data_IF_152795408242
#
_entry.id   IF_152795408242
#
_cell.length_a   1.000
_cell.length_b   1.000
_cell.length_c   1.000
_cell.angle_alpha   90.00
_cell.angle_beta   90.00
_cell.angle_gamma   90.00
#
_symmetry.space_group_name_H-M   'P 1'
#
loop_
_entity.id
_entity.type
_entity.pdbx_description
1 polymer ?
#
# COMPACT_ATOMS: atom_id res chain seq x y z
N UNK A 1 -26.47 -16.23 -12.19
CA UNK A 1 -25.91 -15.19 -11.19
C UNK A 1 -26.85 -16.11 -10.48
N UNK A 2 -26.79 -16.36 -8.72
CA UNK A 2 -28.00 -16.86 -8.37
C UNK A 2 -28.25 -15.79 -6.55
N UNK A 3 -29.27 -15.02 -6.58
CA UNK A 3 -29.86 -14.50 -5.91
C UNK A 3 -30.33 -15.67 -4.30
N UNK A 4 -29.66 -15.50 -3.20
CA UNK A 4 -29.79 -16.79 -2.29
C UNK A 4 -30.64 -15.77 -1.16
N UNK A 5 -31.92 -16.40 -0.77
CA UNK A 5 -32.46 -15.05 0.97
C UNK A 5 -31.43 -15.83 2.25
N UNK A 6 -31.72 -14.71 3.05
CA UNK A 6 -30.84 -14.51 4.09
C UNK A 6 -30.20 -15.67 5.02
N UNK A 7 -31.26 -16.56 5.84
CA UNK A 7 -31.40 -17.59 6.38
C UNK A 7 -30.54 -19.12 5.41
N UNK A 8 -30.95 -19.36 3.76
CA UNK A 8 -30.58 -19.87 3.48
C UNK A 8 -28.75 -19.93 2.91
N UNK A 9 -28.60 -18.41 2.71
CA UNK A 9 -27.44 -18.32 2.49
C UNK A 9 -26.00 -18.15 3.42
N UNK A 10 -26.61 -18.04 4.85
CA UNK A 10 -25.77 -18.15 6.22
C UNK A 10 -25.28 -19.19 6.58
N UNK A 11 -26.24 -20.50 5.95
CA UNK A 11 -26.16 -21.61 6.41
C UNK A 11 -25.47 -22.64 5.74
N UNK A 12 -25.36 -22.34 3.85
CA UNK A 12 -24.43 -22.62 3.35
C UNK A 12 -23.15 -21.75 3.19
N UNK A 13 -23.04 -20.79 3.61
CA UNK A 13 -21.46 -19.58 4.00
C UNK A 13 -20.90 -20.60 5.16
N UNK A 14 -21.82 -20.94 6.17
CA UNK A 14 -20.94 -21.68 7.38
C UNK A 14 -20.61 -22.91 6.69
N UNK A 15 -21.41 -23.59 6.03
CA UNK A 15 -20.90 -25.02 5.25
C UNK A 15 -19.70 -25.33 4.63
N UNK A 16 -19.64 -23.78 3.67
CA UNK A 16 -18.20 -23.67 3.08
C UNK A 16 -16.95 -23.26 3.99
N UNK A 17 -16.93 -22.23 4.85
CA UNK A 17 -16.33 -22.08 5.72
C UNK A 17 -15.87 -23.57 6.55
N UNK A 18 -16.89 -24.78 6.85
CA UNK A 18 -16.47 -25.90 7.76
C UNK A 18 -15.61 -26.83 6.76
N UNK A 19 -15.84 -26.81 5.48
CA UNK A 19 -15.11 -27.44 4.30
C UNK A 19 -13.77 -27.19 3.92
N UNK A 20 -13.85 -26.06 3.91
CA UNK A 20 -12.44 -25.97 3.79
C UNK A 20 -11.73 -25.96 2.31
N UNK A 21 -12.62 -26.29 1.61
CA UNK A 21 -12.04 -27.13 0.43
C UNK A 21 -12.18 -25.54 -0.93
N UNK A 22 -12.93 -24.99 -0.54
CA UNK A 22 -13.28 -23.81 -1.20
C UNK A 22 -12.87 -22.49 -0.81
N UNK A 23 -11.95 -21.51 -1.49
CA UNK A 23 -12.38 -20.21 -0.65
C UNK A 23 -13.07 -19.42 -1.27
N UNK A 24 -13.54 -18.57 0.11
CA UNK A 24 -14.81 -17.39 -0.08
C UNK A 24 -14.63 -16.24 0.17
N UNK A 25 -14.63 -15.26 -0.94
CA UNK A 25 -14.98 -13.78 -0.09
C UNK A 25 -15.89 -13.03 -0.09
N UNK A 26 -16.17 -12.47 1.07
CA UNK A 26 -17.29 -11.73 1.18
C UNK A 26 -16.96 -10.57 1.00
N UNK A 27 -17.88 -9.52 0.25
CA UNK A 27 -17.61 -8.13 -0.05
C UNK A 27 -19.09 -7.41 -0.05
N UNK A 28 -18.96 -6.14 1.05
CA UNK A 28 -19.69 -5.42 0.75
C UNK A 28 -19.03 -4.10 -0.31
N UNK A 29 -20.08 -3.85 -1.10
CA UNK A 29 -20.11 -2.91 -2.61
C UNK A 29 -20.26 -1.94 -2.39
N UNK A 30 -21.04 -1.26 -1.36
CA UNK A 30 -20.89 0.18 -0.96
C UNK A 30 -19.84 0.82 -0.82
N UNK A 31 -20.13 1.93 -0.68
CA UNK A 31 -19.04 3.32 -0.81
C UNK A 31 -18.34 3.05 0.96
N UNK A 32 -17.10 3.17 0.92
CA UNK A 32 -16.66 3.22 2.37
C UNK A 32 -17.36 3.87 3.99
N UNK A 33 -17.98 4.95 3.32
CA UNK A 33 -18.69 5.49 4.14
C UNK A 33 -19.71 4.83 4.93
N UNK A 34 -20.57 4.33 4.03
CA UNK A 34 -21.91 3.55 4.05
C UNK A 34 -21.41 2.51 5.05
N UNK A 35 -20.18 1.53 4.31
CA UNK A 35 -19.39 0.62 5.17
C UNK A 35 -19.15 0.81 6.57
N UNK A 36 -18.78 2.11 6.62
CA UNK A 36 -18.71 2.19 8.31
C UNK A 36 -19.20 2.78 9.11
N UNK A 37 -20.73 3.11 8.33
CA UNK A 37 -21.63 3.16 9.15
C UNK A 37 -22.86 2.44 9.46
N UNK A 38 -22.68 1.55 8.97
CA UNK A 38 -23.00 -0.03 9.33
C UNK A 38 -22.89 -1.19 8.45
N UNK A 39 -22.23 -3.03 8.39
CA UNK A 39 -22.12 -3.58 7.23
C UNK A 39 -22.31 -4.92 8.30
N UNK A 40 -22.50 -5.95 7.03
CA UNK A 40 -22.42 -7.26 7.37
C UNK A 40 -21.99 -7.86 8.04
N UNK A 41 -21.61 -8.57 9.42
CA UNK A 41 -20.10 -9.12 9.91
C UNK A 41 -19.60 -10.25 8.56
N UNK A 42 -18.44 -9.91 8.92
CA UNK A 42 -17.69 -10.94 8.64
C UNK A 42 -17.36 -10.63 6.72
N UNK A 43 -18.27 -9.54 6.31
CA UNK A 43 -17.94 -9.07 4.73
C UNK A 43 -16.95 -7.83 5.11
N UNK A 44 -16.21 -7.79 3.52
CA UNK A 44 -15.07 -6.51 3.91
C UNK A 44 -15.47 -5.79 2.88
N UNK A 45 -15.23 -4.26 2.92
CA UNK A 45 -15.35 -3.21 1.90
C UNK A 45 -14.76 -3.45 0.94
N UNK A 46 -15.14 -3.10 -0.22
CA UNK A 46 -14.63 -3.18 -1.72
C UNK A 46 -15.53 -2.88 -2.46
N UNK A 47 -15.62 -1.19 -2.93
CA UNK A 47 -16.73 -0.87 -4.02
C UNK A 47 -16.66 -1.46 -4.83
N UNK A 48 -17.81 -1.78 -5.74
CA UNK A 48 -18.52 -2.58 -6.79
C UNK A 48 -17.30 -2.34 -8.22
N UNK A 49 -17.16 -1.10 -8.08
CA UNK A 49 -16.12 -0.71 -9.31
C UNK A 49 -15.08 -1.03 -9.51
N UNK A 50 -14.39 -0.63 -8.28
CA UNK A 50 -12.86 -1.01 -7.86
C UNK A 50 -12.84 -2.75 -7.72
N UNK A 51 -13.63 -3.16 -6.77
CA UNK A 51 -13.47 -5.06 -6.97
C UNK A 51 -13.74 -5.08 -8.58
N UNK A 52 -14.47 -4.81 -9.19
CA UNK A 52 -14.46 -5.25 -10.83
C UNK A 52 -12.81 -4.86 -11.16
N UNK A 53 -12.66 -3.44 -10.80
CA UNK A 53 -11.35 -3.20 -11.52
C UNK A 53 -9.76 -3.91 -10.98
N UNK A 54 -9.77 -4.25 -9.60
CA UNK A 54 -8.67 -4.67 -9.10
C UNK A 54 -9.16 -6.34 -8.28
N UNK A 55 -9.80 -6.72 -9.41
CA UNK A 55 -10.82 -8.30 -8.70
C UNK A 55 -9.21 -8.74 -7.93
N UNK A 56 -8.15 -9.00 -8.75
CA UNK A 56 -7.02 -9.90 -8.43
C UNK A 56 -6.25 -9.03 -6.94
N UNK A 57 -6.46 -8.15 -6.71
CA UNK A 57 -6.05 -7.41 -5.11
C UNK A 57 -7.17 -7.36 -4.07
N UNK A 58 -8.61 -7.44 -4.13
CA UNK A 58 -9.42 -7.90 -3.47
C UNK A 58 -9.55 -9.96 -3.32
N UNK A 59 -9.95 -10.55 -4.60
CA UNK A 59 -9.64 -11.77 -4.44
C UNK A 59 -8.31 -12.13 -5.16
N UNK A 60 -7.19 -12.78 -5.20
CA UNK A 60 -6.28 -13.22 -5.63
C UNK A 60 -6.37 -14.51 -6.11
N UNK A 61 -7.31 -15.51 -5.11
CA UNK A 61 -7.20 -16.79 -5.62
C UNK A 61 -8.76 -17.57 -6.74
N UNK A 62 -7.96 -17.33 -8.02
CA UNK A 62 -8.83 -17.81 -8.70
C UNK A 62 -9.74 -19.30 -8.41
N UNK A 63 -11.19 -19.41 -8.93
CA UNK A 63 -12.07 -20.10 -8.88
C UNK A 63 -12.43 -20.11 -7.38
N UNK A 64 -12.35 -19.31 -6.73
CA UNK A 64 -12.87 -18.52 -5.16
C UNK A 64 -14.75 -18.17 -5.76
N UNK A 65 -15.14 -18.72 -4.79
CA UNK A 65 -16.89 -18.14 -4.30
C UNK A 65 -16.65 -16.12 -4.05
N UNK A 66 -17.40 -15.86 -4.37
CA UNK A 66 -17.58 -13.90 -4.68
C UNK A 66 -18.88 -13.71 -3.52
N UNK A 67 -18.89 -13.92 -2.78
CA UNK A 67 -20.55 -12.80 -1.77
C UNK A 67 -20.33 -11.46 -1.85
N UNK A 68 -21.73 -10.94 -2.48
CA UNK A 68 -21.57 -10.09 -2.87
C UNK A 68 -22.52 -9.33 -1.82
N UNK A 69 -22.98 -8.13 -0.84
CA UNK A 69 -23.85 -7.40 -0.31
C UNK A 69 -23.72 -5.69 -0.45
N UNK A 70 -24.83 -5.42 -0.52
CA UNK A 70 -25.52 -3.72 -0.26
C UNK A 70 -26.69 -3.35 0.33
N UNK A 71 -27.78 -2.60 0.33
CA UNK A 71 -28.05 -2.28 1.11
C UNK A 71 -29.64 -2.66 0.37
N UNK A 72 -29.63 -2.84 -0.79
CA UNK A 72 -31.09 -3.11 -1.52
C UNK A 72 -30.93 -4.01 -2.61
N UNK A 73 -29.39 -4.47 -2.98
CA UNK A 73 -29.23 -5.40 -3.40
C UNK A 73 -29.32 -5.24 -5.50
N UNK A 74 -29.02 -3.72 -6.26
CA UNK A 74 -28.43 -3.08 -7.07
C UNK A 74 -27.30 -3.29 -7.62
N UNK A 75 -26.44 -2.45 -6.39
CA UNK A 75 -25.18 -2.37 -6.70
C UNK A 75 -25.00 -4.12 -6.49
N UNK A 76 -25.12 -4.89 -6.01
CA UNK A 76 -24.19 -6.22 -5.42
C UNK A 76 -24.36 -6.94 -6.91
N UNK A 77 -25.81 -7.10 -7.81
CA UNK A 77 -26.20 -7.15 -8.87
C UNK A 77 -25.42 -6.98 -9.72
N UNK A 78 -25.57 -5.37 -10.08
CA UNK A 78 -24.39 -4.72 -11.45
C UNK A 78 -23.43 -5.56 -11.16
N UNK A 79 -22.18 -5.26 -9.77
CA UNK A 79 -20.91 -5.74 -9.74
C UNK A 79 -20.78 -7.28 -9.49
N UNK A 80 -22.05 -8.01 -9.96
CA UNK A 80 -21.91 -9.77 -9.75
C UNK A 80 -22.13 -10.02 -11.28
N UNK A 81 -22.96 -8.56 -12.11
CA UNK A 81 -22.73 -9.48 -13.69
C UNK A 81 -21.48 -9.40 -14.46
N UNK A 82 -21.19 -8.25 -14.14
CA UNK A 82 -19.47 -7.77 -14.30
C UNK A 82 -18.22 -9.01 -14.25
N UNK A 83 -18.30 -9.00 -12.84
CA UNK A 83 -17.40 -10.39 -12.05
C UNK A 83 -17.93 -11.64 -12.56
N UNK A 84 -19.59 -12.28 -13.09
CA UNK A 84 -19.51 -13.41 -13.96
C UNK A 84 -19.41 -13.55 -15.10
N UNK A 85 -19.13 -12.55 -15.78
CA UNK A 85 -18.77 -12.05 -17.05
C UNK A 85 -17.44 -12.24 -17.17
N UNK A 86 -16.38 -11.82 -15.99
CA UNK A 86 -14.93 -12.16 -15.91
C UNK A 86 -14.59 -13.83 -16.05
N UNK A 87 -15.97 -14.46 -15.41
CA UNK A 87 -15.42 -16.22 -15.27
C UNK A 87 -15.61 -16.09 -13.72
N UNK A 88 -15.99 -15.08 -12.71
CA UNK A 88 -16.26 -15.50 -10.97
C UNK A 88 -17.16 -16.43 -11.22
N UNK A 89 -17.55 -17.20 -10.06
CA UNK A 89 -18.62 -17.80 -9.26
C UNK A 89 -19.49 -16.65 -8.56
N UNK A 90 -20.06 -15.98 -8.63
CA UNK A 90 -20.64 -14.98 -7.71
C UNK A 90 -22.48 -15.68 -6.82
N UNK A 91 -22.43 -14.99 -6.38
CA UNK A 91 -23.54 -14.67 -5.15
C UNK A 91 -23.98 -13.32 -4.65
N UNK A 92 -24.91 -12.98 -5.07
CA UNK A 92 -25.33 -11.95 -4.50
C UNK A 92 -26.28 -12.45 -3.10
N UNK A 93 -25.33 -11.54 -2.27
CA UNK A 93 -26.84 -11.93 -0.49
C UNK A 93 -27.62 -10.80 -0.73
N UNK A 94 -29.17 -11.84 -0.41
CA UNK A 94 -30.21 -10.96 -0.36
C UNK A 94 -30.20 -10.00 0.87
N UNK A 95 -30.63 -8.11 0.54
CA UNK A 95 -30.58 -7.25 1.26
C UNK A 95 -31.22 -7.77 2.66
N UNK A 96 -30.65 -7.94 3.88
CA UNK A 96 -31.26 -8.18 5.48
C UNK A 96 -32.79 -7.41 5.36
N UNK A 97 -33.75 -7.83 5.65
CA UNK A 97 -35.13 -6.54 5.95
C UNK A 97 -34.53 -5.50 7.15
N UNK A 98 -33.93 -4.28 6.36
CA UNK A 98 -33.86 -2.88 7.63
C UNK A 98 -34.41 -3.37 8.64
N UNK A 99 -33.86 -4.01 9.77
CA UNK A 99 -34.27 -3.76 10.95
C UNK A 99 -34.29 -2.01 11.79
N UNK A 100 -35.40 -1.63 11.26
CA UNK A 100 -35.68 -0.13 11.77
C UNK A 100 -36.18 -0.37 13.29
N UNK A 101 -34.66 0.52 13.58
CA UNK A 101 -34.85 0.50 15.32
C UNK A 101 -34.92 0.26 16.19
N UNK A 102 -33.95 -0.52 16.98
CA UNK A 102 -33.73 -0.74 18.07
C UNK A 102 -32.56 0.31 18.57
N UNK A 103 -32.61 0.39 19.94
CA UNK A 103 -31.22 1.20 20.24
C UNK A 103 -30.21 0.33 20.27
N UNK A 104 -29.22 0.09 19.89
CA UNK A 104 -27.92 -0.50 19.72
C UNK A 104 -27.89 -1.22 21.38
N UNK A 105 -28.40 -1.96 21.75
CA UNK A 105 -27.76 -2.65 23.02
C UNK A 105 -26.25 -3.12 23.01
N UNK A 106 -25.37 -2.74 24.05
CA UNK A 106 -24.15 -2.31 23.86
C UNK A 106 -23.20 -4.04 23.74
N UNK A 107 -23.51 -4.78 22.71
CA UNK A 107 -22.76 -6.17 22.18
C UNK A 107 -22.77 -5.79 20.98
N UNK A 108 -23.35 -4.60 20.29
CA UNK A 108 -22.47 -4.18 18.78
C UNK A 108 -20.95 -4.43 18.92
N UNK A 109 -20.77 -5.38 17.74
CA UNK A 109 -19.66 -5.56 17.29
C UNK A 109 -19.26 -4.48 16.80
N UNK A 110 -18.87 -3.95 17.12
CA UNK A 110 -17.90 -2.35 16.99
C UNK A 110 -16.88 -3.26 15.93
N UNK A 111 -17.34 -2.72 14.33
CA UNK A 111 -17.12 -3.19 13.10
C UNK A 111 -15.49 -2.76 13.76
N UNK A 112 -14.55 -4.42 13.82
CA UNK A 112 -12.93 -4.37 14.15
C UNK A 112 -12.75 -3.67 12.79
N UNK A 113 -12.57 -2.40 12.31
CA UNK A 113 -11.75 -2.75 11.48
C UNK A 113 -10.67 -2.87 11.12
N UNK A 114 -10.32 -3.65 9.97
CA UNK A 114 -9.50 -5.09 9.93
C UNK A 114 -8.23 -4.07 10.11
N UNK A 115 -7.63 -3.82 11.61
CA UNK A 115 -6.68 -3.94 11.94
C UNK A 115 -5.18 -3.78 11.44
N UNK A 116 -4.71 -2.73 10.77
CA UNK A 116 -3.77 -3.09 9.43
C UNK A 116 -2.77 -3.99 10.53
N UNK A 117 -2.39 -5.58 10.17
CA UNK A 117 -1.58 -6.00 10.82
C UNK A 117 -0.98 -5.06 11.86
N UNK A 118 -0.23 -4.89 13.26
CA UNK A 118 0.63 -4.38 14.09
C UNK A 118 1.74 -4.46 13.56
N UNK A 119 2.67 -3.55 13.19
CA UNK A 119 3.58 -3.81 12.47
C UNK A 119 4.53 -4.36 13.42
N UNK A 120 5.52 -4.57 12.70
CA UNK A 120 6.49 -5.76 13.91
C UNK A 120 7.28 -4.59 14.68
N UNK A 121 7.83 -4.62 16.07
CA UNK A 121 8.91 -3.55 16.64
C UNK A 121 10.05 -3.21 15.64
N UNK A 122 10.13 -1.59 15.76
CA UNK A 122 11.25 -1.30 15.14
C UNK A 122 12.78 -2.09 16.09
N UNK A 123 13.58 -2.30 15.53
CA UNK A 123 14.75 -3.16 15.60
C UNK A 123 15.13 -1.50 16.81
N UNK A 124 15.88 -2.29 17.85
CA UNK A 124 16.87 -1.28 18.70
C UNK A 124 18.18 -1.03 18.21
N UNK A 125 18.19 0.38 17.39
CA UNK A 125 19.20 1.09 16.40
C UNK A 125 19.63 2.19 17.51
N UNK A 126 21.21 2.99 17.08
CA UNK A 126 21.50 4.32 16.93
C UNK A 126 20.42 5.27 16.72
N UNK A 127 20.14 5.80 17.92
CA UNK A 127 18.68 7.15 17.18
C UNK A 127 19.52 8.58 17.53
N UNK A 128 19.20 9.38 16.53
CA UNK A 128 19.43 10.48 16.78
C UNK A 128 18.06 11.49 17.50
N UNK A 129 17.90 12.76 17.52
CA UNK A 129 16.77 14.17 17.76
C UNK A 129 17.00 15.01 16.59
N UNK A 130 15.75 15.54 16.33
CA UNK A 130 15.57 16.45 15.91
C UNK A 130 16.66 17.99 15.88
N UNK A 131 16.78 18.24 17.73
CA UNK A 131 17.65 19.27 18.08
C UNK A 131 19.12 18.67 17.50
N UNK A 132 19.61 17.60 17.99
CA UNK A 132 20.72 17.06 17.70
C UNK A 132 21.32 17.50 16.28
N UNK A 133 20.16 16.47 15.53
CA UNK A 133 20.97 16.75 13.66
C UNK A 133 20.84 18.40 13.42
N UNK A 134 19.67 18.79 13.59
CA UNK A 134 19.76 20.60 13.32
C UNK A 134 21.11 21.24 13.50
N UNK A 135 22.10 20.63 15.15
CA UNK A 135 23.47 21.38 15.38
C UNK A 135 24.46 20.60 14.47
N UNK A 136 24.21 19.62 14.14
CA UNK A 136 25.20 18.73 13.08
C UNK A 136 24.64 19.34 11.63
N UNK A 137 24.10 19.40 11.73
CA UNK A 137 23.69 19.72 9.80
C UNK A 137 24.41 21.66 9.85
N UNK A 138 24.15 21.98 10.85
CA UNK A 138 24.95 23.50 10.97
C UNK A 138 26.67 22.72 10.63
N UNK A 139 27.16 22.29 11.73
CA UNK A 139 28.50 21.77 11.58
C UNK A 139 29.13 21.46 9.92
N UNK A 140 28.41 20.74 9.11
CA UNK A 140 28.42 20.58 7.73
C UNK A 140 29.14 19.44 7.77
N UNK A 141 29.07 18.72 8.58
CA UNK A 141 29.94 17.20 9.05
C UNK A 141 28.61 16.16 9.09
N UNK A 142 27.66 15.76 8.84
CA UNK A 142 26.51 14.96 8.79
C UNK A 142 25.88 14.96 7.66
N UNK A 143 25.26 13.72 6.38
CA UNK A 143 24.33 13.78 5.60
C UNK A 143 23.14 13.35 5.97
N UNK A 144 22.01 13.97 5.87
CA UNK A 144 21.09 12.88 6.32
C UNK A 144 20.05 12.43 4.84
N UNK A 145 19.85 11.07 4.40
CA UNK A 145 19.30 10.85 3.55
C UNK A 145 18.31 9.83 3.79
N UNK A 146 17.14 10.36 2.83
CA UNK A 146 15.47 9.61 3.18
C UNK A 146 15.27 9.00 2.32
N UNK A 147 14.49 7.78 3.06
CA UNK A 147 14.40 6.73 2.79
C UNK A 147 12.80 6.35 2.28
N UNK A 148 11.65 7.47 2.21
CA UNK A 148 10.73 7.51 1.90
C UNK A 148 10.46 7.53 0.52
N UNK A 149 9.45 7.49 0.03
CA UNK A 149 8.96 7.00 -1.75
C UNK A 149 9.66 8.63 -2.47
N UNK A 150 10.15 8.97 -3.41
CA UNK A 150 10.14 9.57 -3.98
C UNK A 150 9.93 10.80 -4.16
N UNK A 151 8.54 10.32 -4.31
CA UNK A 151 7.31 11.14 -4.26
C UNK A 151 6.69 12.00 -2.85
N UNK A 152 7.34 11.14 -1.81
CA UNK A 152 7.14 12.08 -0.73
C UNK A 152 8.33 12.83 -0.18
N UNK A 153 9.30 12.49 -0.58
CA UNK A 153 10.52 13.28 -0.72
C UNK A 153 10.54 14.43 -1.61
N UNK A 154 10.03 14.76 -2.56
CA UNK A 154 9.58 15.62 -3.76
C UNK A 154 8.74 16.74 -3.05
N UNK A 155 7.64 16.14 -2.24
CA UNK A 155 6.55 16.86 -1.82
C UNK A 155 6.98 17.39 -0.23
N UNK A 156 7.74 16.85 0.79
CA UNK A 156 8.54 17.82 1.30
C UNK A 156 9.80 16.89 2.07
N UNK A 157 11.13 16.98 2.15
CA UNK A 157 12.34 17.01 3.16
C UNK A 157 13.14 17.21 3.59
N UNK A 158 14.16 17.51 4.44
CA UNK A 158 14.99 17.56 5.36
C UNK A 158 15.60 18.62 4.28
N UNK A 159 15.98 19.94 4.78
CA UNK A 159 16.56 20.88 4.02
C UNK A 159 18.22 20.23 3.94
N UNK A 160 18.37 20.21 2.51
CA UNK A 160 19.71 19.44 2.40
C UNK A 160 19.86 17.86 2.08
N UNK A 161 19.10 17.12 2.79
CA UNK A 161 18.82 15.75 2.84
C UNK A 161 18.95 14.91 0.91
N UNK A 162 19.73 14.28 0.96
CA UNK A 162 19.47 13.26 -0.06
C UNK A 162 18.42 12.00 -0.21
N UNK A 163 17.84 11.78 -1.33
CA UNK A 163 17.12 10.47 -1.29
C UNK A 163 17.77 9.42 -1.83
N UNK A 164 17.34 8.13 -1.28
CA UNK A 164 17.50 6.99 -1.73
C UNK A 164 17.09 5.62 -1.50
N UNK A 165 16.73 4.86 -2.36
CA UNK A 165 16.02 3.31 -2.39
C UNK A 165 16.91 2.53 -1.33
N UNK A 166 16.43 2.09 0.03
CA UNK A 166 17.00 1.10 1.41
C UNK A 166 17.74 -0.12 0.56
N UNK A 167 17.12 -0.58 -0.55
CA UNK A 167 18.06 -1.72 -1.53
C UNK A 167 19.59 -1.19 -1.95
N UNK A 168 19.39 0.36 -1.94
CA UNK A 168 20.75 0.73 -2.58
C UNK A 168 21.84 1.03 -1.47
N UNK A 169 21.10 0.99 -0.39
CA UNK A 169 22.21 1.78 0.76
C UNK A 169 23.39 1.08 0.99
N UNK A 170 23.49 -0.65 0.68
CA UNK A 170 24.47 -1.04 0.81
C UNK A 170 25.70 -1.12 -0.21
N UNK A 171 25.36 -0.75 -1.15
CA UNK A 171 26.00 -0.02 -2.46
C UNK A 171 27.31 0.35 -2.74
N UNK A 172 28.64 -0.19 -2.77
CA UNK A 172 29.71 0.81 -2.80
C UNK A 172 29.44 2.24 -3.00
N UNK A 173 29.10 2.10 -4.53
CA UNK A 173 28.88 3.04 -5.14
C UNK A 173 28.09 4.42 -4.59
N UNK A 174 27.36 3.96 -3.90
CA UNK A 174 26.15 5.10 -3.55
C UNK A 174 27.28 5.49 -1.63
N UNK A 175 27.73 4.96 -1.40
CA UNK A 175 28.36 5.34 0.06
C UNK A 175 29.56 6.06 -0.47
N UNK A 176 30.02 5.48 -1.60
CA UNK A 176 31.19 6.63 -2.08
C UNK A 176 30.68 7.98 -2.87
N UNK A 177 29.38 8.05 -3.00
CA UNK A 177 28.97 9.50 -3.37
C UNK A 177 28.67 10.20 -2.42
N UNK A 178 28.60 9.72 -1.09
CA UNK A 178 28.35 10.50 -0.04
C UNK A 178 29.40 10.98 0.78
N UNK A 179 30.66 10.83 0.26
CA UNK A 179 31.58 11.46 0.79
C UNK A 179 32.43 11.02 2.06
N UNK A 180 32.29 9.79 2.35
CA UNK A 180 32.41 9.15 3.92
C UNK A 180 32.29 10.54 4.68
N UNK A 181 31.42 10.87 5.16
CA UNK A 181 30.90 11.69 6.11
C UNK A 181 30.88 10.98 7.59
N UNK A 182 31.77 11.80 8.72
CA UNK A 182 31.56 10.90 9.76
C UNK A 182 30.30 10.65 10.62
N UNK A 183 29.30 11.47 10.39
CA UNK A 183 27.64 10.63 10.27
C UNK A 183 26.75 10.76 9.05
N UNK A 184 25.84 9.45 9.09
CA UNK A 184 24.88 9.23 7.91
C UNK A 184 23.70 9.13 8.67
N UNK A 185 22.72 10.00 9.08
CA UNK A 185 21.46 9.83 9.37
C UNK A 185 20.43 9.64 8.44
N UNK A 186 19.85 8.67 8.64
CA UNK A 186 18.69 8.23 7.59
C UNK A 186 17.25 8.33 8.65
N UNK A 187 16.34 8.82 7.43
CA UNK A 187 15.14 9.32 7.55
C UNK A 187 14.05 8.50 7.21
N UNK A 188 12.59 8.36 7.58
CA UNK A 188 11.84 8.11 6.46
C UNK A 188 10.80 8.50 7.46
N UNK A 189 9.64 8.67 6.85
CA UNK A 189 8.12 9.63 7.24
C UNK A 189 8.28 9.10 8.90
N UNK A 190 7.80 8.17 9.45
CA UNK A 190 7.79 8.17 11.01
C UNK A 190 9.10 7.62 11.93
N UNK A 191 10.27 7.43 10.90
CA UNK A 191 11.57 6.90 11.05
C UNK A 191 11.78 5.26 11.15
N UNK A 192 10.17 4.69 11.32
CA UNK A 192 10.58 2.95 11.40
C UNK A 192 11.09 2.61 10.02
N UNK A 193 11.16 2.90 8.74
CA UNK A 193 11.86 2.24 7.62
C UNK A 193 13.05 2.42 8.34
N UNK A 194 13.86 3.65 8.08
CA UNK A 194 15.20 4.16 8.64
C UNK A 194 15.84 3.35 9.79
N UNK A 195 14.79 2.93 10.60
CA UNK A 195 15.48 2.28 11.47
C UNK A 195 15.81 1.16 11.53
N UNK A 196 15.14 0.11 10.41
CA UNK A 196 15.40 -1.25 9.85
C UNK A 196 16.69 -0.93 9.11
N UNK A 197 17.13 0.33 8.01
CA UNK A 197 17.64 0.69 7.54
C UNK A 197 18.95 0.50 8.19
N UNK A 198 18.82 1.19 9.52
CA UNK A 198 20.18 1.12 9.89
C UNK A 198 20.66 -0.05 10.83
N UNK A 199 19.79 -0.76 11.03
CA UNK A 199 19.55 -2.22 11.38
C UNK A 199 20.72 -3.17 10.25
N UNK A 200 19.90 -2.96 9.20
CA UNK A 200 20.91 -4.12 8.06
C UNK A 200 21.68 -3.13 7.62
N UNK A 201 22.57 -1.73 7.64
CA UNK A 201 23.80 -1.82 7.59
C UNK A 201 25.07 -1.81 8.80
N UNK A 202 24.13 -2.42 10.14
CA UNK A 202 24.70 -3.06 11.12
C UNK A 202 24.99 -4.26 11.04
N UNK A 203 23.98 -5.35 10.78
CA UNK A 203 24.44 -6.38 10.25
C UNK A 203 25.36 -7.15 9.12
N UNK A 204 24.91 -6.14 8.31
CA UNK A 204 25.79 -6.00 7.00
C UNK A 204 27.61 -5.52 7.38
N UNK A 205 28.27 -5.97 8.46
CA UNK A 205 29.24 -5.41 9.11
C UNK A 205 30.52 -5.99 8.55
N UNK A 206 29.92 -7.17 7.34
CA UNK A 206 31.16 -7.86 6.45
C UNK A 206 31.63 -6.89 5.20
N UNK A 207 30.52 -6.45 4.84
CA UNK A 207 30.63 -5.33 3.73
C UNK A 207 31.60 -4.18 4.08
N UNK A 208 31.70 -3.54 5.31
CA UNK A 208 32.00 -2.22 5.94
C UNK A 208 33.39 -2.45 6.46
N UNK A 209 33.73 -3.97 7.03
CA UNK A 209 35.02 -4.69 7.30
C UNK A 209 36.53 -4.14 6.43
N UNK A 210 35.67 -2.93 5.83
CA UNK A 210 37.29 -2.37 5.19
C UNK A 210 37.66 -1.17 6.25
N UNK A 211 36.29 -1.03 6.53
CA UNK A 211 37.23 1.04 7.51
C UNK A 211 36.66 0.75 9.11
N UNK A 212 37.90 -0.48 9.53
CA UNK A 212 38.13 -0.31 11.02
C UNK A 212 39.22 0.72 11.41
N UNK A 213 38.81 1.87 11.45
CA UNK A 213 39.69 3.33 11.84
C UNK A 213 39.23 4.29 12.05
N UNK A 214 39.39 5.47 13.24
CA UNK A 214 39.40 6.44 13.74
C UNK A 214 38.44 7.49 12.77
N UNK A 215 38.12 7.05 11.46
CA UNK A 215 37.00 7.73 10.56
C UNK A 215 36.21 7.16 10.13
N UNK A 216 35.62 5.73 10.80
CA UNK A 216 34.34 5.01 10.24
C UNK A 216 33.32 6.16 10.37
N UNK A 217 32.01 5.40 9.36
CA UNK A 217 30.97 6.70 9.40
C UNK A 217 29.99 6.21 10.24
N UNK A 218 29.49 6.46 11.32
CA UNK A 218 28.55 7.09 12.44
C UNK A 218 27.01 6.32 11.31
N UNK A 219 26.56 5.75 11.31
CA UNK A 219 24.72 5.17 10.87
C UNK A 219 24.01 5.46 12.14
N UNK A 220 22.92 6.41 12.10
CA UNK A 220 21.37 6.57 12.90
C UNK A 220 20.28 6.88 12.24
N UNK A 221 19.45 6.85 12.97
CA UNK A 221 18.15 6.92 12.52
C UNK A 221 17.54 7.98 13.20
N UNK A 222 16.85 8.88 12.33
CA UNK A 222 16.27 10.06 13.07
C UNK A 222 14.90 9.40 13.66
N UNK A 223 14.75 9.53 15.11
CA UNK A 223 13.92 9.74 15.98
C UNK A 223 12.56 10.50 15.49
N UNK A 224 11.35 9.70 15.39
CA UNK A 224 10.45 10.03 14.57
C UNK A 224 9.84 10.67 13.09
N UNK A 225 11.39 10.12 12.55
CA UNK A 225 11.27 11.01 11.41
C UNK A 225 11.26 11.96 10.46
N UNK A 226 11.13 12.14 9.64
CA UNK A 226 10.50 13.60 8.93
C UNK A 226 9.71 14.12 9.53
N UNK A 227 8.51 13.52 9.85
CA UNK A 227 7.43 14.34 11.09
C UNK A 227 7.95 14.28 11.93
N UNK A 228 8.66 13.94 12.42
CA UNK A 228 9.25 14.55 13.55
C UNK A 228 10.23 15.49 14.00
N UNK A 229 11.02 15.77 12.54
CA UNK A 229 11.30 16.94 12.23
C UNK A 229 10.85 18.02 12.42
N UNK A 230 9.45 18.02 11.33
CA UNK A 230 8.42 18.70 11.51
C UNK A 230 7.64 19.35 12.65
N UNK A 231 7.26 18.27 13.04
CA UNK A 231 6.81 18.23 14.69
C UNK A 231 7.67 19.20 15.80
N UNK A 232 8.57 19.36 15.21
CA UNK A 232 9.76 20.00 16.28
C UNK A 232 9.89 21.37 15.61
N UNK A 233 8.81 22.05 15.31
CA UNK A 233 9.06 23.24 14.15
C UNK A 233 10.04 23.91 13.16
N UNK A 234 10.47 22.73 12.97
CA UNK A 234 11.59 22.89 11.83
C UNK A 234 10.96 23.00 10.35
N UNK A 235 11.17 23.89 9.42
CA UNK A 235 10.96 23.56 7.99
C UNK A 235 11.18 22.50 7.01
N UNK A 236 10.35 21.79 6.18
CA UNK A 236 10.91 21.04 5.26
C UNK A 236 10.94 21.59 3.86
N UNK A 237 11.90 21.49 3.50
CA UNK A 237 12.02 21.60 1.84
C UNK A 237 11.44 20.69 0.53
N UNK A 238 10.74 21.55 -0.14
CA UNK A 238 10.06 20.38 -1.55
C UNK A 238 10.87 21.14 -3.07
N UNK A 239 10.79 19.81 -3.77
CA UNK A 239 10.98 20.03 -4.63
C UNK A 239 12.61 18.45 -5.05
N UNK A 240 12.77 18.87 -6.50
CA UNK A 240 13.48 17.00 -6.42
C UNK A 240 15.09 17.18 -5.74
N UNK A 241 15.22 17.76 -4.85
CA UNK A 241 16.66 17.57 -4.60
C UNK A 241 17.72 16.89 -4.85
N UNK A 242 18.52 15.84 -4.22
CA UNK A 242 19.69 15.37 -4.34
C UNK A 242 19.25 13.78 -4.58
N UNK A 243 19.44 13.55 -5.97
CA UNK A 243 18.60 11.64 -6.08
C UNK A 243 20.10 10.77 -5.85
N UNK A 244 20.23 9.69 -4.77
CA UNK A 244 21.47 9.22 -5.19
C UNK A 244 20.98 7.76 -5.43
N UNK A 245 19.60 7.56 -6.03
CA UNK A 245 19.02 6.06 -6.44
C UNK A 245 18.51 6.72 -7.60
N UNK A 246 17.91 5.79 -8.36
CA UNK A 246 16.97 6.00 -9.44
C UNK A 246 15.96 5.99 -8.83
N UNK A 247 14.77 7.51 -9.20
CA UNK A 247 13.22 7.20 -8.70
C UNK A 247 12.35 6.50 -9.24
N UNK A 248 12.44 4.95 -9.12
CA UNK A 248 11.74 4.07 -9.94
C UNK A 248 10.62 3.22 -8.88
N UNK A 249 10.22 3.88 -7.91
CA UNK A 249 10.08 2.65 -6.47
C UNK A 249 8.33 3.97 -6.69
N UNK A 250 7.98 4.40 -7.52
CA UNK A 250 6.44 4.61 -7.72
C UNK A 250 5.98 4.90 -9.01
N UNK A 251 5.55 3.66 -9.44
CA UNK A 251 4.57 3.69 -10.82
C UNK A 251 4.12 4.84 -11.07
N UNK A 252 4.32 5.65 -11.84
CA UNK A 252 3.34 7.02 -12.20
C UNK A 252 2.89 6.71 -13.53
N UNK A 253 1.51 6.65 -13.65
CA UNK A 253 0.88 6.39 -14.59
C UNK A 253 1.13 7.31 -15.96
N UNK A 254 0.88 7.18 -17.36
CA UNK A 254 1.25 7.68 -18.25
C UNK A 254 0.31 8.90 -18.25
N UNK A 255 -0.53 9.58 -17.99
CA UNK A 255 -1.41 10.65 -17.44
C UNK A 255 -1.86 11.01 -16.34
N UNK A 256 -0.76 10.96 -15.61
CA UNK A 256 -0.43 11.41 -14.01
C UNK A 256 0.43 12.81 -14.30
N UNK A 257 -0.13 14.16 -14.15
CA UNK A 257 0.80 15.47 -14.16
C UNK A 257 0.90 15.63 -15.56
N UNK A 258 1.32 16.81 -15.94
CA UNK A 258 1.81 17.63 -16.95
C UNK A 258 3.20 17.76 -17.65
N UNK A 259 4.12 16.85 -16.90
CA UNK A 259 5.37 16.76 -17.26
C UNK A 259 5.67 15.60 -18.03
N UNK A 260 4.66 14.58 -18.21
CA UNK A 260 4.75 13.56 -18.85
C UNK A 260 5.36 13.34 -20.34
N UNK A 261 6.09 12.56 -21.26
CA UNK A 261 6.77 12.95 -22.30
C UNK A 261 5.80 11.96 -23.08
N UNK A 262 4.85 12.74 -24.15
CA UNK A 262 4.65 12.60 -25.10
C UNK A 262 4.25 11.40 -25.63
N UNK A 263 5.52 10.74 -26.24
CA UNK A 263 5.80 9.42 -26.51
C UNK A 263 5.84 8.65 -25.74
N UNK A 264 5.42 8.59 -23.95
CA UNK A 264 4.97 7.72 -22.62
C UNK A 264 4.03 7.62 -22.80
N UNK A 265 2.97 8.64 -22.97
CA UNK A 265 1.33 8.56 -23.30
C UNK A 265 1.07 8.04 -24.77
N UNK A 266 1.46 8.18 -26.04
CA UNK A 266 1.47 7.32 -26.82
C UNK A 266 1.62 6.03 -26.92
N UNK A 267 2.47 5.28 -26.20
CA UNK A 267 3.08 4.17 -25.99
C UNK A 267 2.23 3.14 -25.13
N UNK A 268 1.68 4.18 -23.95
CA UNK A 268 0.47 3.81 -23.61
C UNK A 268 -0.69 3.66 -24.11
N UNK A 269 -1.46 4.68 -24.52
CA UNK A 269 -2.51 4.39 -25.76
C UNK A 269 -2.19 3.61 -26.84
N UNK A 270 -1.04 2.96 -27.59
CA UNK A 270 -0.80 1.93 -28.09
C UNK A 270 -1.03 0.69 -27.80
N UNK A 271 -0.70 -0.11 -26.75
CA UNK A 271 -0.67 -0.76 -25.25
C UNK A 271 -2.30 -0.81 -25.77
N UNK A 272 -2.81 0.07 -25.59
CA UNK A 272 -4.37 0.01 -24.68
C UNK A 272 -5.67 -0.60 -26.14
N UNK A 273 -5.10 0.31 -27.58
CA UNK A 273 -5.59 -0.69 -28.62
C UNK A 273 -5.19 -1.98 -28.89
N UNK A 274 -3.96 -2.41 -28.38
CA UNK A 274 -3.42 -3.99 -28.41
C UNK A 274 -4.37 -5.25 -27.09
N UNK A 275 -5.37 -4.40 -26.41
CA UNK A 275 -5.41 -4.97 -25.86
C UNK A 275 -6.23 -6.17 -25.60
N UNK A 276 -7.00 -6.01 -26.83
CA UNK A 276 -8.14 -7.06 -27.18
C UNK A 276 -7.67 -7.96 -28.31
N UNK A 277 -6.70 -7.99 -28.93
CA UNK A 277 -5.63 -8.74 -29.41
C UNK A 277 -4.76 -9.64 -28.12
N UNK A 278 -4.07 -8.89 -27.45
CA UNK A 278 -3.73 -9.77 -26.85
C UNK A 278 -4.32 -10.21 -25.65
N UNK A 279 -5.88 -10.49 -25.22
CA UNK A 279 -6.66 -11.31 -24.59
C UNK A 279 -7.00 -12.29 -25.55
N UNK A 280 -7.52 -12.32 -26.57
CA UNK A 280 -7.25 -13.37 -27.60
C UNK A 280 -6.29 -14.07 -27.92
N UNK A 281 -5.08 -14.11 -27.48
CA UNK A 281 -4.09 -14.51 -27.68
C UNK A 281 -3.86 -15.75 -26.16
N UNK A 282 -3.96 -14.84 -25.21
CA UNK A 282 -4.03 -15.04 -23.88
C UNK A 282 -5.05 -16.29 -23.58
N UNK A 283 -6.27 -16.26 -24.09
CA UNK A 283 -6.92 -17.43 -23.67
C UNK A 283 -7.68 -17.46 -22.70
N UNK A 284 -7.25 -16.87 -21.55
CA UNK A 284 -7.19 -17.68 -20.18
C UNK A 284 -8.20 -16.44 -19.67
N UNK A 285 -8.81 -14.94 -20.04
CA UNK A 285 -8.92 -14.10 -19.49
C UNK A 285 -10.83 -14.53 -18.92
N UNK A 286 -11.25 -16.00 -19.26
CA UNK A 286 -12.35 -15.99 -19.16
C UNK A 286 -13.80 -15.44 -18.74
N UNK A 287 -13.91 -14.25 -19.98
CA UNK A 287 -14.52 -13.11 -20.49
C UNK A 287 -16.00 -13.96 -21.52
N UNK A 288 -17.16 -13.57 -21.03
CA UNK A 288 -17.87 -14.26 -21.90
C UNK A 288 -19.25 -13.26 -21.32
N UNK A 289 -20.06 -13.01 -22.94
CA UNK A 289 -21.82 -12.22 -23.09
C UNK A 289 -22.37 -13.10 -21.92
N UNK A 290 -22.45 -13.02 -21.07
CA UNK A 290 -24.13 -13.29 -20.79
C UNK A 290 -25.32 -12.86 -21.19
N UNK A 291 -26.16 -14.02 -21.95
CA UNK A 291 -27.41 -13.85 -23.15
C UNK A 291 -28.52 -13.68 -21.74
N UNK A 292 -29.71 -12.73 -21.70
CA UNK A 292 -30.56 -12.69 -20.92
C UNK A 292 -31.29 -13.70 -21.04
#
# INVERSE_FOLDING_TARGET
MHRVGGTGLDARLRSLDRDGRRTVYRFDVRTPEEYAAGHRPGFRSAPGGQLVQETDTYAPVRGALLVLADDDGGRAAMTGSWLAQMGWDVVVAASAPSETGGPADGTGHRARTASRPARPPAPAVPLTVPSALAGWLREGRTVVVDLETSKRFRAGHIPGAAWALRADLAEPALLRRLGSPPRVVLTSSDGYLAAWAVADLGAGRGLMAGASGPQATEFLALAGGTEGWERSGRPLESGQGELLSPATDVYRRPYEGTDIDPAVMQAYLDWEYGLVAQLERDGTHGFRVLVP
#
